data_IF_117229769980
#
_entry.id   IF_117229769980
#
_cell.length_a   1.000
_cell.length_b   1.000
_cell.length_c   1.000
_cell.angle_alpha   90.00
_cell.angle_beta   90.00
_cell.angle_gamma   90.00
#
_symmetry.space_group_name_H-M   'P 1'
#
loop_
_entity.id
_entity.type
_entity.pdbx_description
1 polymer ?
#
# COMPACT_ATOMS: atom_id res chain seq x y z
N UNK A 1 36.19 3.35 -10.00
CA UNK A 1 35.42 3.52 -8.39
C UNK A 1 34.60 4.44 -8.23
N UNK A 2 34.12 5.84 -8.73
CA UNK A 2 32.86 6.17 -8.57
C UNK A 2 31.97 5.80 -9.57
N UNK A 3 31.83 4.72 -10.99
CA UNK A 3 31.08 4.58 -11.57
C UNK A 3 30.73 2.81 -10.78
N UNK A 4 31.55 2.37 -10.31
CA UNK A 4 31.32 1.20 -9.55
C UNK A 4 30.10 1.33 -8.38
N UNK A 5 30.16 2.23 -7.84
CA UNK A 5 29.08 3.18 -6.86
C UNK A 5 28.10 3.02 -7.09
N UNK A 6 27.87 3.85 -8.15
CA UNK A 6 26.53 4.46 -8.40
C UNK A 6 25.73 2.82 -9.38
N UNK A 7 26.47 1.91 -10.31
CA UNK A 7 26.09 0.83 -10.45
C UNK A 7 26.15 -0.14 -9.46
N UNK A 8 26.51 -0.20 -8.42
CA UNK A 8 26.14 -0.97 -6.99
C UNK A 8 24.86 -0.27 -6.04
N UNK A 9 24.79 1.35 -6.22
CA UNK A 9 23.36 1.74 -5.83
C UNK A 9 21.92 1.58 -6.79
N UNK A 10 22.09 1.33 -7.90
CA UNK A 10 20.96 1.06 -9.11
C UNK A 10 20.52 -0.49 -8.54
N UNK A 11 21.50 -1.26 -8.23
CA UNK A 11 21.55 -2.33 -8.48
C UNK A 11 20.44 -2.81 -6.96
N UNK A 12 21.44 -2.50 -6.21
CA UNK A 12 20.43 -2.49 -4.75
C UNK A 12 19.01 -1.69 -5.05
N UNK A 13 18.73 -1.07 -5.30
CA UNK A 13 17.22 -0.41 -5.61
C UNK A 13 16.32 -1.34 -6.49
N UNK A 14 16.88 -1.73 -7.17
CA UNK A 14 16.38 -2.78 -8.30
C UNK A 14 16.19 -4.25 -7.27
N UNK A 15 17.15 -4.67 -6.36
CA UNK A 15 16.72 -5.12 -5.30
C UNK A 15 15.71 -5.27 -4.83
N UNK A 16 15.63 -4.11 -4.34
CA UNK A 16 14.40 -3.74 -3.23
C UNK A 16 12.76 -3.56 -3.91
N UNK A 17 13.00 -3.28 -5.40
CA UNK A 17 11.67 -3.36 -6.38
C UNK A 17 11.38 -4.88 -6.59
N UNK A 18 12.05 -5.65 -6.60
CA UNK A 18 12.23 -7.10 -6.96
C UNK A 18 11.92 -7.88 -5.95
N UNK A 19 12.02 -7.43 -4.99
CA UNK A 19 11.71 -8.13 -3.35
C UNK A 19 10.71 -7.95 -3.23
N UNK A 20 9.92 -6.50 -3.37
CA UNK A 20 8.65 -6.17 -3.12
C UNK A 20 7.68 -6.63 -4.05
N UNK A 21 7.87 -6.99 -5.46
CA UNK A 21 7.26 -7.48 -6.47
C UNK A 21 7.14 -9.69 -6.08
N UNK A 22 8.09 -9.95 -5.17
CA UNK A 22 8.19 -11.68 -5.04
C UNK A 22 6.87 -11.41 -3.91
N UNK A 23 7.25 -10.50 -2.61
CA UNK A 23 6.14 -10.38 -1.65
C UNK A 23 4.93 -10.02 -1.95
N UNK A 24 4.49 -9.58 -2.99
CA UNK A 24 3.12 -9.13 -3.90
C UNK A 24 2.67 -10.84 -4.64
N UNK A 25 3.82 -11.44 -4.91
CA UNK A 25 3.51 -12.89 -5.94
C UNK A 25 3.17 -13.69 -4.73
N UNK A 26 4.09 -13.74 -3.61
CA UNK A 26 3.65 -14.86 -2.51
C UNK A 26 2.23 -14.79 -1.65
N UNK A 27 2.50 -13.48 -1.91
CA UNK A 27 0.91 -12.84 -1.18
C UNK A 27 -0.32 -13.51 -1.77
N UNK A 28 -0.39 -13.43 -2.78
CA UNK A 28 -1.44 -13.89 -4.03
C UNK A 28 -0.98 -15.29 -3.77
N UNK A 29 -0.11 -15.90 -4.21
CA UNK A 29 -0.18 -17.49 -3.72
C UNK A 29 -0.29 -18.77 -3.32
N UNK A 30 0.03 -17.84 -1.25
CA UNK A 30 -0.56 -18.34 -0.36
C UNK A 30 -1.91 -18.10 0.07
N UNK A 31 -2.71 -17.52 0.08
CA UNK A 31 -4.18 -17.89 0.44
C UNK A 31 -5.45 -18.35 -0.41
N UNK A 32 -5.11 -20.08 -0.58
CA UNK A 32 -6.08 -21.03 -0.61
C UNK A 32 -5.42 -22.07 -0.04
N UNK A 33 -4.99 -22.23 1.76
CA UNK A 33 -5.08 -23.84 2.26
C UNK A 33 -6.62 -23.85 2.41
N UNK A 34 -6.41 -24.87 1.26
CA UNK A 34 -8.16 -26.03 1.51
C UNK A 34 -7.48 -27.31 1.39
N UNK A 35 -6.89 -27.78 2.76
CA UNK A 35 -6.96 -29.10 2.78
C UNK A 35 -8.38 -29.31 3.37
N UNK A 36 -9.06 -30.38 2.66
CA UNK A 36 -9.03 -31.83 2.05
C UNK A 36 -10.61 -32.57 2.40
N UNK A 37 -11.51 -33.00 1.59
CA UNK A 37 -12.15 -34.04 1.57
C UNK A 37 -12.45 -34.70 0.17
N UNK A 38 -12.16 -35.35 0.11
CA UNK A 38 -12.51 -36.71 -0.99
C UNK A 38 -11.82 -38.21 -1.41
N UNK A 39 -11.22 -38.97 -0.51
CA UNK A 39 -11.20 -40.16 -0.32
C UNK A 39 -10.61 -40.53 -1.42
N UNK A 40 -9.49 -41.74 -1.53
CA UNK A 40 -8.96 -42.91 -2.02
C UNK A 40 -7.77 -43.13 -2.15
N UNK A 41 -7.65 -44.22 -0.56
CA UNK A 41 -6.82 -45.12 -0.68
C UNK A 41 -5.28 -45.66 -0.70
N UNK A 42 -4.15 -45.83 0.00
CA UNK A 42 -2.99 -46.59 -0.02
C UNK A 42 -1.73 -46.45 0.24
N UNK A 43 -1.37 -46.25 1.68
CA UNK A 43 0.11 -46.74 1.74
C UNK A 43 0.82 -46.24 1.61
N UNK A 44 1.81 -45.76 3.38
CA UNK A 44 3.18 -45.73 3.66
C UNK A 44 3.44 -43.65 3.55
N UNK A 45 3.69 -43.74 4.40
CA UNK A 45 4.76 -42.53 5.44
C UNK A 45 6.62 -43.28 5.00
N UNK A 46 7.25 -42.41 4.79
CA UNK A 46 7.64 -40.91 5.32
C UNK A 46 8.42 -40.16 4.34
N UNK A 47 8.53 -39.06 4.32
CA UNK A 47 9.37 -38.10 4.30
C UNK A 47 10.26 -37.64 2.83
N UNK A 48 10.70 -36.03 2.96
CA UNK A 48 11.73 -35.66 1.77
C UNK A 48 11.00 -34.94 0.21
N UNK A 49 11.47 -34.15 0.01
CA UNK A 49 12.45 -33.49 -1.09
C UNK A 49 11.73 -32.56 -2.12
N UNK A 50 11.98 -31.45 -1.80
CA UNK A 50 11.40 -30.04 -2.96
C UNK A 50 12.83 -30.71 -3.99
N UNK A 51 12.11 -30.60 -5.00
CA UNK A 51 12.46 -30.45 -6.70
C UNK A 51 12.18 -30.33 -7.47
N UNK A 52 13.05 -28.88 -7.90
CA UNK A 52 12.71 -28.60 -9.23
C UNK A 52 13.43 -29.36 -10.39
N UNK A 53 12.46 -29.69 -11.04
CA UNK A 53 12.47 -29.95 -12.33
C UNK A 53 11.23 -30.22 -13.47
N UNK A 54 10.78 -30.44 -14.37
CA UNK A 54 10.98 -29.97 -15.71
C UNK A 54 9.89 -29.04 -16.04
N UNK A 55 10.58 -27.94 -16.92
CA UNK A 55 10.99 -27.70 -18.32
C UNK A 55 9.61 -28.57 -19.36
N UNK A 56 8.30 -27.77 -19.57
CA UNK A 56 7.66 -27.88 -20.99
C UNK A 56 6.34 -27.81 -21.52
N UNK A 57 6.04 -26.97 -21.72
CA UNK A 57 5.42 -26.53 -23.30
C UNK A 57 4.66 -25.49 -23.48
N UNK A 58 5.27 -24.33 -24.29
CA UNK A 58 4.44 -23.26 -24.72
C UNK A 58 3.43 -23.84 -25.73
N UNK A 59 2.21 -23.08 -25.59
CA UNK A 59 2.17 -22.75 -26.61
C UNK A 59 0.29 -22.03 -26.53
N UNK A 60 -0.15 -20.39 -26.39
CA UNK A 60 -0.85 -19.83 -26.59
C UNK A 60 -2.30 -20.03 -26.85
N UNK A 61 -3.21 -19.66 -26.53
CA UNK A 61 -4.48 -18.95 -26.72
C UNK A 61 -5.12 -17.58 -26.31
N UNK A 62 -5.30 -16.60 -27.45
CA UNK A 62 -6.07 -15.25 -26.81
C UNK A 62 -7.15 -15.00 -26.72
N UNK A 63 -7.58 -13.88 -25.61
CA UNK A 63 -8.79 -13.51 -25.81
C UNK A 63 -9.67 -14.09 -24.52
N UNK A 64 -10.39 -13.59 -23.72
CA UNK A 64 -11.29 -13.21 -23.33
C UNK A 64 -11.60 -12.14 -23.03
N UNK A 65 -12.18 -10.66 -23.03
CA UNK A 65 -12.55 -10.10 -21.61
C UNK A 65 -13.61 -10.28 -20.85
N UNK A 66 -12.80 -10.75 -19.21
CA UNK A 66 -13.62 -11.14 -18.47
C UNK A 66 -14.47 -9.91 -17.85
N UNK A 67 -15.86 -10.10 -18.24
CA UNK A 67 -17.59 -8.90 -17.62
C UNK A 67 -17.01 -8.66 -16.22
N UNK A 68 -17.02 -7.34 -15.60
CA UNK A 68 -17.05 -6.55 -14.70
C UNK A 68 -17.92 -7.50 -13.62
N UNK A 69 -17.25 -8.26 -12.74
CA UNK A 69 -17.93 -8.80 -11.39
C UNK A 69 -18.86 -7.78 -10.90
N UNK A 70 -19.82 -8.22 -10.63
CA UNK A 70 -21.01 -7.07 -9.95
C UNK A 70 -20.86 -7.50 -8.44
N UNK A 71 -20.35 -6.13 -8.27
CA UNK A 71 -20.72 -6.05 -6.69
C UNK A 71 -21.89 -6.04 -6.21
N UNK A 72 -21.74 -7.47 -5.63
CA UNK A 72 -23.09 -8.21 -5.19
C UNK A 72 -23.04 -8.05 -3.61
N UNK A 73 -22.73 -7.05 -3.25
CA UNK A 73 -23.64 -6.64 -1.42
C UNK A 73 -24.58 -7.63 -1.46
N UNK A 74 -24.89 -8.76 -0.79
CA UNK A 74 -25.91 -9.52 -0.54
C UNK A 74 -27.22 -9.49 -1.46
N UNK A 75 -27.35 -10.15 -2.10
CA UNK A 75 -28.47 -10.48 -2.40
C UNK A 75 -30.03 -9.56 -1.90
N UNK A 76 -30.86 -8.60 -2.86
CA UNK A 76 -31.38 -7.84 -1.70
C UNK A 76 -32.10 -9.15 -0.51
N UNK A 77 -32.08 -8.37 0.36
CA UNK A 77 -33.41 -9.21 1.84
C UNK A 77 -34.60 -9.82 1.29
N UNK A 78 -35.21 -8.57 0.32
CA UNK A 78 -36.78 -8.66 0.05
C UNK A 78 -36.34 -10.05 -1.08
N UNK A 79 -35.46 -10.78 -2.18
CA UNK A 79 -35.62 -11.44 -3.08
C UNK A 79 -34.79 -12.59 -2.37
N UNK A 80 -34.54 -12.76 -1.66
CA UNK A 80 -34.41 -14.13 0.08
C UNK A 80 -35.57 -14.49 0.49
N UNK A 81 -36.47 -13.22 0.48
CA UNK A 81 -37.48 -13.56 1.28
C UNK A 81 -38.72 -13.95 0.49
N UNK A 82 -38.78 -13.70 -0.78
CA UNK A 82 -39.73 -14.50 -1.83
C UNK A 82 -39.29 -15.59 -2.17
N UNK A 83 -37.88 -15.73 -2.73
CA UNK A 83 -37.32 -17.07 -2.50
C UNK A 83 -37.61 -18.12 -1.44
N UNK A 84 -37.55 -17.91 -0.67
CA UNK A 84 -37.83 -18.84 0.87
C UNK A 84 -39.40 -19.11 0.40
N UNK A 85 -40.58 -18.19 0.31
CA UNK A 85 -41.58 -17.68 0.26
C UNK A 85 -42.23 -19.05 -0.65
N UNK A 86 -41.69 -18.85 -2.11
CA UNK A 86 -41.76 -19.67 -3.36
C UNK A 86 -41.52 -21.30 -3.04
N UNK A 87 -40.44 -21.12 -1.89
CA UNK A 87 -40.09 -22.24 -1.84
C UNK A 87 -41.06 -23.40 -0.67
N UNK A 88 -41.22 -22.53 -0.03
CA UNK A 88 -42.40 -23.10 0.78
C UNK A 88 -43.35 -23.51 0.40
N UNK A 89 -43.87 -22.35 -0.52
CA UNK A 89 -45.56 -22.95 -1.23
C UNK A 89 -45.61 -24.00 -1.90
N UNK A 90 -44.47 -24.30 -2.62
CA UNK A 90 -44.10 -25.85 -3.07
C UNK A 90 -44.09 -26.68 -2.40
N UNK A 91 -43.83 -26.69 -1.15
CA UNK A 91 -43.33 -28.08 -0.45
C UNK A 91 -45.22 -28.59 -0.01
N UNK A 92 -44.93 -30.16 -0.32
CA UNK A 92 -46.17 -31.29 -0.23
C UNK A 92 -46.95 -31.17 1.34
N UNK A 93 -45.82 -30.75 1.89
CA UNK A 93 -46.68 -31.05 3.79
C UNK A 93 -45.57 -30.24 4.46
N UNK A 94 -46.46 -29.92 5.66
CA UNK A 94 -45.62 -28.59 6.75
C UNK A 94 -44.09 -29.44 7.62
N UNK A 95 -43.72 -30.31 7.03
CA UNK A 95 -42.34 -31.36 7.51
C UNK A 95 -41.54 -31.05 6.29
N UNK A 96 -41.80 -30.94 5.13
CA UNK A 96 -40.96 -30.98 3.84
C UNK A 96 -41.11 -28.90 3.75
N UNK A 97 -41.77 -28.56 3.96
CA UNK A 97 -41.45 -26.92 3.92
C UNK A 97 -40.82 -26.47 5.12
N UNK A 98 -40.59 -27.34 6.58
CA UNK A 98 -39.56 -26.91 7.83
C UNK A 98 -38.45 -27.32 6.73
N UNK A 99 -37.95 -28.91 6.58
CA UNK A 99 -36.44 -28.94 6.16
C UNK A 99 -36.26 -28.30 5.03
N UNK A 100 -37.11 -27.57 4.08
CA UNK A 100 -36.79 -26.43 2.93
C UNK A 100 -36.31 -25.19 3.76
N UNK A 101 -36.85 -24.85 4.74
CA UNK A 101 -36.64 -23.64 5.29
C UNK A 101 -35.28 -23.81 6.06
N UNK A 102 -35.17 -24.70 6.50
CA UNK A 102 -33.64 -25.24 7.52
C UNK A 102 -32.66 -25.14 6.37
N UNK A 103 -32.45 -25.59 5.04
CA UNK A 103 -31.58 -25.60 4.37
C UNK A 103 -31.37 -24.54 3.69
N UNK A 104 -32.25 -23.65 3.01
CA UNK A 104 -32.64 -22.01 2.49
C UNK A 104 -32.07 -21.34 4.12
N UNK A 105 -32.13 -21.58 5.19
CA UNK A 105 -31.73 -20.54 6.23
C UNK A 105 -29.77 -20.91 6.23
N UNK A 106 -29.77 -22.17 6.32
CA UNK A 106 -28.25 -22.62 6.24
C UNK A 106 -27.86 -21.38 4.72
N UNK A 107 -27.96 -22.02 3.74
CA UNK A 107 -27.64 -21.30 2.45
C UNK A 107 -27.49 -19.70 2.82
N UNK A 108 -28.49 -18.90 3.34
CA UNK A 108 -28.99 -17.92 3.27
C UNK A 108 -27.11 -17.15 4.15
N UNK A 109 -27.08 -17.64 5.37
CA UNK A 109 -26.59 -17.32 6.73
C UNK A 109 -24.90 -17.61 5.94
N UNK A 110 -25.24 -18.56 4.71
CA UNK A 110 -23.43 -18.65 4.56
C UNK A 110 -23.20 -18.04 3.61
N UNK A 111 -24.27 -17.26 2.77
CA UNK A 111 -23.76 -16.26 1.97
C UNK A 111 -23.74 -14.77 2.50
N UNK A 112 -24.10 -14.98 3.99
CA UNK A 112 -24.02 -13.31 4.58
C UNK A 112 -22.51 -13.49 5.09
N UNK A 113 -22.48 -14.70 5.61
CA UNK A 113 -20.77 -14.86 6.40
C UNK A 113 -19.90 -14.89 5.12
N UNK A 114 -19.77 -15.24 4.22
CA UNK A 114 -18.86 -15.02 2.69
C UNK A 114 -18.92 -14.31 2.29
N UNK A 115 -19.97 -13.08 2.20
CA UNK A 115 -19.69 -11.89 1.87
C UNK A 115 -19.27 -10.90 2.60
N UNK A 116 -19.30 -11.20 4.36
CA UNK A 116 -18.90 -10.17 5.13
C UNK A 116 -17.49 -10.82 5.21
N UNK A 117 -16.88 -11.76 5.10
CA UNK A 117 -15.31 -12.57 4.97
C UNK A 117 -14.60 -11.60 4.03
N UNK A 118 -15.51 -11.62 2.31
CA UNK A 118 -14.97 -10.89 1.47
C UNK A 118 -14.40 -9.14 1.38
N UNK A 119 -15.60 -8.55 2.09
CA UNK A 119 -15.79 -7.26 2.84
C UNK A 119 -14.36 -7.34 3.55
N UNK A 120 -14.24 -8.11 4.93
CA UNK A 120 -13.50 -8.13 5.43
C UNK A 120 -11.81 -8.19 5.21
N UNK A 121 -11.83 -9.01 4.22
CA UNK A 121 -10.41 -9.29 3.27
C UNK A 121 -10.26 -7.73 2.57
N UNK A 122 -11.35 -7.12 2.07
CA UNK A 122 -10.71 -6.01 0.96
C UNK A 122 -10.61 -4.68 1.92
N UNK A 123 -11.10 -4.90 2.93
CA UNK A 123 -11.21 -4.10 4.18
C UNK A 123 -9.65 -3.87 5.22
N UNK A 124 -8.89 -5.18 5.47
CA UNK A 124 -7.92 -5.40 5.94
C UNK A 124 -6.52 -4.72 4.77
N UNK A 125 -6.87 -5.23 3.62
CA UNK A 125 -6.20 -4.16 2.06
C UNK A 125 -6.22 -2.85 1.86
N UNK A 126 -7.17 -2.66 2.45
CA UNK A 126 -7.45 -1.23 2.42
C UNK A 126 -6.62 -0.19 3.30
N UNK A 127 -6.42 -0.93 4.88
CA UNK A 127 -6.00 -0.70 5.51
C UNK A 127 -4.90 -0.46 6.04
N UNK A 128 -4.17 -1.43 5.11
CA UNK A 128 -2.84 -1.74 4.66
C UNK A 128 -1.87 -0.85 3.54
N UNK A 129 -2.81 -0.66 3.10
CA UNK A 129 -2.76 0.14 1.40
C UNK A 129 -2.06 1.86 2.39
N UNK A 130 -3.30 2.08 2.93
CA UNK A 130 -3.49 3.11 3.67
C UNK A 130 -2.70 3.49 4.72
N UNK A 131 -1.94 2.67 5.40
CA UNK A 131 -1.11 2.72 6.46
C UNK A 131 0.50 2.75 5.85
N UNK A 132 1.04 2.13 4.96
CA UNK A 132 2.34 2.07 3.95
C UNK A 132 1.99 3.53 3.33
N UNK A 133 1.17 4.25 2.83
CA UNK A 133 1.19 5.48 1.95
C UNK A 133 1.08 6.76 3.55
N UNK A 134 0.75 6.23 4.48
CA UNK A 134 0.56 7.31 6.00
C UNK A 134 1.98 7.72 6.68
N UNK A 135 2.69 5.92 6.21
CA UNK A 135 3.91 5.58 6.80
C UNK A 135 5.43 7.22 6.05
N UNK A 136 5.01 6.77 4.73
CA UNK A 136 5.66 7.23 3.25
C UNK A 136 5.61 8.79 3.86
N UNK A 137 4.39 9.04 3.91
CA UNK A 137 3.38 10.83 4.14
C UNK A 137 4.86 10.82 5.68
N UNK A 138 4.85 10.60 6.61
CA UNK A 138 5.42 10.46 7.88
C UNK A 138 6.58 10.93 7.85
N UNK A 139 7.73 10.33 6.52
CA UNK A 139 8.98 9.94 6.44
C UNK A 139 9.53 11.37 5.66
N UNK A 140 8.86 11.39 4.87
CA UNK A 140 8.90 12.43 4.27
C UNK A 140 8.38 13.99 4.66
N UNK A 141 7.99 14.05 5.52
CA UNK A 141 7.36 15.10 6.42
C UNK A 141 8.63 15.05 7.66
N UNK A 142 8.88 14.36 8.35
CA UNK A 142 9.85 14.45 9.11
C UNK A 142 11.16 15.30 8.24
N UNK A 143 12.04 14.82 6.87
CA UNK A 143 12.95 15.53 6.40
C UNK A 143 12.12 16.47 6.18
N UNK A 144 11.60 17.44 5.65
CA UNK A 144 11.01 18.49 5.05
C UNK A 144 11.52 19.20 6.68
N UNK A 145 10.68 18.73 7.43
CA UNK A 145 10.95 19.89 9.06
C UNK A 145 12.15 19.54 9.41
N UNK A 146 13.07 18.42 8.91
CA UNK A 146 14.66 18.55 9.41
C UNK A 146 15.40 19.65 8.83
N UNK A 147 14.98 20.11 7.12
CA UNK A 147 15.34 20.90 6.19
C UNK A 147 14.63 22.18 6.56
N UNK A 148 13.88 22.37 6.85
CA UNK A 148 13.52 23.42 7.70
C UNK A 148 14.37 23.83 8.49
N UNK A 149 14.72 23.13 9.47
CA UNK A 149 15.20 23.28 10.51
C UNK A 149 16.81 23.97 10.28
N UNK A 150 17.12 23.03 9.51
CA UNK A 150 18.74 23.68 9.18
C UNK A 150 18.43 25.32 8.51
N UNK A 151 17.40 25.21 7.48
CA UNK A 151 17.45 26.54 6.93
C UNK A 151 16.96 27.61 7.87
N UNK A 152 16.66 27.32 9.09
CA UNK A 152 16.38 28.85 10.19
C UNK A 152 17.60 28.71 10.89
N UNK A 153 18.11 27.85 11.35
CA UNK A 153 19.93 27.89 11.86
C UNK A 153 20.55 28.56 10.74
N UNK A 154 20.73 28.45 9.48
CA UNK A 154 21.63 29.27 8.46
C UNK A 154 21.17 30.64 8.75
N UNK A 155 19.54 30.81 8.57
CA UNK A 155 19.15 32.31 8.53
C UNK A 155 19.88 33.03 9.76
N UNK A 156 19.89 31.95 11.49
CA UNK A 156 19.99 33.00 12.36
C UNK A 156 21.83 33.19 12.37
N UNK A 157 22.78 31.96 11.69
CA UNK A 157 23.99 32.39 11.50
C UNK A 157 24.20 33.71 10.62
N UNK A 158 23.40 33.62 9.51
CA UNK A 158 23.82 34.50 8.79
C UNK A 158 23.39 35.98 9.84
N UNK A 159 22.16 36.02 10.27
CA UNK A 159 21.76 37.10 10.88
C UNK A 159 22.82 37.40 11.83
N UNK A 160 23.79 37.15 12.56
CA UNK A 160 24.96 37.37 13.52
C UNK A 160 26.12 37.52 12.70
N UNK A 161 26.49 36.99 12.05
CA UNK A 161 27.76 37.21 11.22
C UNK A 161 27.36 38.69 10.73
N UNK A 162 26.09 38.94 9.54
CA UNK A 162 25.97 40.24 9.30
C UNK A 162 25.66 41.72 10.35
N UNK A 163 25.38 40.94 11.78
CA UNK A 163 25.55 42.08 12.95
C UNK A 163 26.65 42.47 13.16
N UNK A 164 27.68 41.27 13.39
CA UNK A 164 28.87 41.31 13.58
C UNK A 164 29.69 42.21 12.40
N UNK A 165 29.98 41.73 11.39
CA UNK A 165 30.50 42.79 10.13
C UNK A 165 29.65 44.55 9.82
N UNK A 166 28.38 44.68 10.93
CA UNK A 166 28.05 45.83 10.41
C UNK A 166 28.47 46.41 11.65
N UNK A 167 28.76 46.04 12.99
CA UNK A 167 29.54 46.51 13.88
C UNK A 167 31.08 46.92 13.73
N UNK A 168 31.41 45.91 13.07
CA UNK A 168 33.01 46.30 12.07
C UNK A 168 32.90 47.06 11.33
N UNK A 169 32.11 47.53 10.78
CA UNK A 169 31.97 48.37 9.60
C UNK A 169 31.96 49.88 10.44
N UNK A 170 30.82 49.93 11.65
CA UNK A 170 31.15 50.89 12.43
C UNK A 170 32.07 51.47 13.17
N UNK A 171 32.93 50.49 13.55
CA UNK A 171 34.24 50.69 13.79
C UNK A 171 35.40 51.31 13.36
N UNK A 172 35.65 50.60 12.19
CA UNK A 172 36.19 50.91 10.92
C UNK A 172 36.29 52.55 10.21
N UNK A 173 34.84 52.37 10.41
CA UNK A 173 34.61 53.75 10.04
C UNK A 173 34.34 54.84 11.06
N UNK A 174 35.60 55.91 10.96
CA UNK A 174 36.48 56.73 12.20
C UNK A 174 35.25 58.09 12.69
N UNK A 175 34.74 57.66 13.64
CA UNK A 175 34.14 58.40 14.82
C UNK A 175 34.67 59.98 14.47
N UNK A 176 35.03 60.67 13.77
CA UNK A 176 35.80 61.64 13.87
C UNK A 176 36.07 62.18 12.36
N UNK A 177 35.61 61.44 11.06
CA UNK A 177 35.92 61.95 10.20
C UNK A 177 35.58 63.56 9.49
N UNK A 178 35.38 64.58 10.28
CA UNK A 178 34.56 65.63 9.96
C UNK A 178 34.18 65.71 7.69
N UNK A 179 32.74 65.97 8.04
CA UNK A 179 32.11 66.04 6.67
C UNK A 179 32.88 67.60 6.71
N UNK A 180 34.04 67.80 6.57
CA UNK A 180 34.54 69.15 6.40
C UNK A 180 35.51 69.20 5.60
N UNK A 181 35.49 68.92 3.86
CA UNK A 181 36.53 69.60 3.18
C UNK A 181 36.37 68.58 1.65
N UNK A 182 35.82 69.04 1.43
CA UNK A 182 35.78 69.15 -0.16
C UNK A 182 35.20 67.53 -1.40
N UNK A 183 34.14 67.72 -1.13
CA UNK A 183 33.51 67.33 -2.79
C UNK A 183 33.74 68.63 -3.71
N UNK A 184 34.68 68.40 -4.65
CA UNK A 184 34.78 69.20 -5.65
C UNK A 184 33.82 68.66 -6.44
N UNK A 185 32.57 69.65 -6.85
CA UNK A 185 32.65 69.65 -8.41
C UNK A 185 33.20 70.34 -9.37
N UNK A 186 32.88 69.48 -10.54
CA UNK A 186 33.46 70.07 -11.91
C UNK A 186 34.85 70.40 -11.77
N UNK A 187 35.36 69.29 -12.81
CA UNK A 187 35.85 69.44 -14.05
C UNK A 187 35.96 67.72 -15.35
N UNK A 188 35.10 68.54 -16.59
CA UNK A 188 35.37 68.03 -17.70
C UNK A 188 35.76 66.43 -17.73
#
# INVERSE_FOLDING_TARGET
>A
MAADSAEAARALEQCERDLDLAIERLVNLRLDPEDDAGASEGAASPEIIINNAAAAAAKAHRSAAAPAAPSGGIRNRGEWVERLMVEMASAGDVGDARARAGRFLGEFLAAERDGALRENGLLKKAVLVQYHRHKEGEVGNAELRRQLAGCQERVRSLETDNYALAMYLRRAQPQGGAIAGSFHPEVF
#
